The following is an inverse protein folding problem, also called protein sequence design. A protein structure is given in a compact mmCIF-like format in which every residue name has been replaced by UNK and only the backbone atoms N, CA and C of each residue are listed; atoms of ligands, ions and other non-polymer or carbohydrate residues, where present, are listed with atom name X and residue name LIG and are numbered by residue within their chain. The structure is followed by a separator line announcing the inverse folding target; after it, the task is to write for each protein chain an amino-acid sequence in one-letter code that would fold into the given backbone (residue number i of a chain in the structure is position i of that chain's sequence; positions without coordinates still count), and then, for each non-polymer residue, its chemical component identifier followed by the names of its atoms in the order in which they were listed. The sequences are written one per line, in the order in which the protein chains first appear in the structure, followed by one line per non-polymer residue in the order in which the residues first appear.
data_IF_207106269530
#
_entry.id   IF_207106269530
#
_cell.length_a   1.000
_cell.length_b   1.000
_cell.length_c   1.000
_cell.angle_alpha   90.00
_cell.angle_beta   90.00
_cell.angle_gamma   90.00
#
_symmetry.space_group_name_H-M   'P 1'
#
loop_
_entity.id
_entity.type
_entity.pdbx_description
1 polymer ?
#
# COMPACT_ATOMS: atom_id res chain seq x y z
N UNK A 1 6.95 48.64 -4.15
CA UNK A 1 7.29 49.42 -5.34
C UNK A 1 6.17 50.23 -5.51
N UNK A 2 5.78 51.73 -5.82
CA UNK A 2 4.63 51.99 -6.90
C UNK A 2 5.13 52.18 -8.05
N UNK A 3 4.47 52.16 -8.31
CA UNK A 3 4.13 52.43 -10.06
C UNK A 3 4.22 53.51 -10.44
N UNK A 4 5.62 54.36 -10.88
CA UNK A 4 5.22 55.60 -10.85
C UNK A 4 4.95 56.41 -12.81
N UNK A 5 3.27 56.39 -12.19
CA UNK A 5 3.00 56.71 -13.64
C UNK A 5 3.29 57.92 -14.71
N UNK A 6 3.66 58.48 -13.75
CA UNK A 6 4.09 60.12 -14.28
C UNK A 6 4.87 61.01 -13.33
N UNK A 7 5.76 61.78 -14.06
CA UNK A 7 6.82 62.48 -13.44
C UNK A 7 6.84 64.39 -13.54
N UNK A 8 5.80 64.74 -12.82
CA UNK A 8 5.16 65.64 -12.10
C UNK A 8 6.22 66.88 -11.92
N UNK A 9 7.58 66.29 -11.54
CA UNK A 9 8.61 66.66 -10.52
C UNK A 9 10.03 67.73 -11.50
N UNK A 10 9.40 67.05 -12.74
CA UNK A 10 10.50 67.31 -14.28
C UNK A 10 9.59 68.27 -15.17
N UNK A 11 8.57 68.90 -14.34
CA UNK A 11 7.80 70.05 -15.27
C UNK A 11 8.29 71.63 -14.89
N UNK A 12 8.75 71.75 -15.70
CA UNK A 12 9.19 73.27 -15.43
C UNK A 12 10.54 73.83 -15.92
N UNK A 13 11.49 72.55 -15.85
CA UNK A 13 12.86 72.66 -16.55
C UNK A 13 12.91 72.85 -18.09
N UNK A 14 13.75 73.26 -18.38
CA UNK A 14 14.39 74.00 -19.96
C UNK A 14 13.99 72.56 -20.87
N UNK A 15 15.01 71.69 -20.31
CA UNK A 15 14.13 70.28 -20.97
C UNK A 15 13.62 69.22 -20.99
N UNK A 16 12.09 69.68 -20.56
CA UNK A 16 11.20 68.48 -19.15
C UNK A 16 10.50 67.84 -20.17
N UNK A 17 10.74 68.17 -21.50
CA UNK A 17 9.61 67.20 -22.30
C UNK A 17 10.92 65.89 -22.56
N UNK A 18 12.39 66.24 -22.78
CA UNK A 18 13.64 65.18 -23.34
C UNK A 18 13.71 64.33 -21.66
N UNK A 19 13.62 65.21 -20.74
CA UNK A 19 13.58 64.03 -19.65
C UNK A 19 12.20 63.50 -19.06
N UNK A 20 11.31 64.28 -19.37
CA UNK A 20 9.97 62.67 -19.26
C UNK A 20 10.05 61.49 -20.37
N UNK A 21 10.49 61.69 -21.56
CA UNK A 21 10.56 61.05 -22.34
C UNK A 21 11.63 59.98 -22.30
N UNK A 22 12.85 60.31 -21.47
CA UNK A 22 13.88 59.38 -20.72
C UNK A 22 13.11 58.92 -20.05
N UNK A 23 12.93 59.45 -18.84
CA UNK A 23 12.36 58.83 -17.31
C UNK A 23 11.34 57.82 -18.13
N UNK A 24 10.46 57.60 -18.76
CA UNK A 24 9.34 56.70 -19.03
C UNK A 24 9.97 55.92 -20.04
N UNK A 25 11.10 55.86 -20.65
CA UNK A 25 11.52 55.15 -21.49
C UNK A 25 12.65 54.17 -20.43
N UNK A 26 13.23 54.99 -19.38
CA UNK A 26 14.07 53.76 -18.22
C UNK A 26 13.06 52.85 -17.24
N UNK A 27 11.68 53.87 -17.60
CA UNK A 27 10.51 52.69 -16.37
C UNK A 27 10.63 51.27 -17.32
N UNK A 28 10.16 51.47 -18.56
CA UNK A 28 9.97 50.83 -19.70
C UNK A 28 11.13 49.88 -19.50
N UNK A 29 12.32 49.87 -19.61
CA UNK A 29 13.57 49.49 -19.92
C UNK A 29 13.36 48.31 -18.73
N UNK A 30 13.42 49.07 -17.42
CA UNK A 30 13.11 48.42 -15.80
C UNK A 30 12.18 47.39 -15.76
N UNK A 31 11.07 48.10 -16.44
CA UNK A 31 9.65 46.79 -16.27
C UNK A 31 10.12 45.39 -16.71
N UNK A 32 10.69 45.68 -18.16
CA UNK A 32 11.26 44.23 -19.18
C UNK A 32 12.42 43.77 -18.26
N UNK A 33 12.89 44.20 -17.72
CA UNK A 33 14.37 44.25 -16.35
C UNK A 33 13.77 42.94 -15.39
N UNK A 34 12.65 43.64 -14.92
CA UNK A 34 12.25 43.09 -13.62
C UNK A 34 11.14 41.58 -13.87
N UNK A 35 10.85 41.69 -14.99
CA UNK A 35 9.94 40.40 -15.76
C UNK A 35 10.68 39.20 -16.10
N UNK A 36 11.58 39.87 -16.74
CA UNK A 36 12.82 38.62 -17.18
C UNK A 36 13.28 37.99 -15.78
N UNK A 37 13.38 38.72 -15.14
CA UNK A 37 15.01 38.47 -13.70
C UNK A 37 13.37 37.41 -13.07
N UNK A 38 11.85 37.98 -12.92
CA UNK A 38 11.07 37.03 -12.08
C UNK A 38 10.73 35.66 -13.10
N UNK A 39 10.69 35.95 -14.32
CA UNK A 39 10.36 34.98 -14.77
C UNK A 39 11.33 33.45 -14.70
N UNK A 40 12.81 34.55 -14.90
CA UNK A 40 14.22 33.49 -14.37
C UNK A 40 14.61 32.86 -13.28
N UNK A 41 13.84 33.64 -11.83
CA UNK A 41 13.39 33.20 -10.71
C UNK A 41 12.72 31.71 -11.05
N UNK A 42 11.54 32.24 -11.46
CA UNK A 42 10.50 31.54 -11.43
C UNK A 42 10.41 29.73 -12.02
N UNK A 43 11.13 30.00 -13.23
CA UNK A 43 11.52 28.96 -13.84
C UNK A 43 12.84 27.92 -13.12
N UNK A 44 13.59 29.39 -12.09
CA UNK A 44 14.66 28.19 -11.51
C UNK A 44 14.02 27.39 -10.00
N UNK A 45 12.76 27.95 -9.27
CA UNK A 45 12.37 27.38 -8.42
C UNK A 45 11.17 25.88 -8.80
N UNK A 46 10.97 26.29 -9.99
CA UNK A 46 9.90 25.14 -10.39
C UNK A 46 11.05 23.62 -10.90
N UNK A 47 12.12 24.17 -11.75
CA UNK A 47 13.29 23.36 -12.02
C UNK A 47 13.71 22.67 -10.33
N UNK A 48 14.03 23.30 -9.53
CA UNK A 48 14.30 22.58 -8.41
C UNK A 48 13.06 22.23 -7.48
N UNK A 49 12.33 22.77 -7.67
CA UNK A 49 10.78 21.81 -6.42
C UNK A 49 10.76 20.55 -7.41
N UNK A 50 10.79 20.55 -9.15
CA UNK A 50 10.23 19.16 -9.41
C UNK A 50 11.99 17.98 -9.48
N UNK A 51 13.23 18.83 -9.31
CA UNK A 51 14.32 17.50 -8.82
C UNK A 51 13.98 17.42 -7.78
N UNK A 52 13.56 18.64 -6.61
CA UNK A 52 13.59 17.54 -5.54
C UNK A 52 12.09 16.56 -4.98
N UNK A 53 11.30 16.84 -5.92
CA UNK A 53 10.30 16.10 -6.12
C UNK A 53 10.35 14.57 -6.30
N UNK A 54 10.80 14.35 -7.79
CA UNK A 54 12.08 13.30 -8.42
C UNK A 54 13.08 12.40 -7.44
N UNK A 55 13.90 13.65 -6.41
CA UNK A 55 14.36 12.91 -5.34
C UNK A 55 13.77 12.03 -4.47
N UNK A 56 12.92 12.69 -4.27
CA UNK A 56 12.06 12.28 -3.04
C UNK A 56 11.16 10.80 -3.43
N UNK A 57 10.40 10.81 -4.75
CA UNK A 57 9.89 10.13 -5.15
C UNK A 57 10.74 8.76 -5.60
N UNK A 58 11.95 8.91 -5.77
CA UNK A 58 13.07 7.65 -6.06
C UNK A 58 13.57 7.07 -4.74
N UNK A 59 14.13 8.33 -3.49
CA UNK A 59 14.27 7.72 -2.12
C UNK A 59 13.09 6.92 -1.45
N UNK A 60 11.84 7.27 -1.60
CA UNK A 60 10.79 6.88 -1.00
C UNK A 60 10.52 5.09 -1.87
N UNK A 61 10.78 5.49 -2.90
CA UNK A 61 10.44 3.58 -3.87
C UNK A 61 11.98 3.24 -3.49
N UNK A 62 13.11 3.43 -3.42
CA UNK A 62 14.05 2.64 -2.48
C UNK A 62 13.97 2.28 -1.63
N UNK A 63 13.70 2.52 -0.57
CA UNK A 63 13.39 2.38 0.69
C UNK A 63 12.42 1.24 0.70
N UNK A 64 11.16 1.39 -0.02
CA UNK A 64 9.91 0.93 -0.15
C UNK A 64 10.63 -0.88 -0.58
N UNK A 65 11.82 -0.67 -1.49
CA UNK A 65 12.04 -1.91 -2.39
C UNK A 65 12.92 -2.57 -0.95
N UNK A 66 14.15 -1.72 -0.46
CA UNK A 66 14.99 -2.30 0.91
C UNK A 66 13.83 -3.08 2.20
N UNK A 67 12.77 -2.15 2.58
CA UNK A 67 11.87 -2.75 3.33
C UNK A 67 10.93 -4.09 2.65
N UNK A 68 11.08 -4.17 1.57
CA UNK A 68 10.02 -5.48 1.35
C UNK A 68 11.81 -6.76 0.94
N UNK A 69 12.71 -6.38 0.63
CA UNK A 69 13.61 -7.46 0.77
C UNK A 69 13.97 -7.73 2.22
N UNK A 70 13.76 -7.05 3.69
CA UNK A 70 14.16 -7.24 4.78
C UNK A 70 12.66 -7.89 4.88
N UNK A 71 11.33 -7.69 4.64
CA UNK A 71 10.20 -8.84 5.15
C UNK A 71 10.37 -10.13 4.51
N UNK A 72 11.25 -10.35 2.86
CA UNK A 72 11.17 -11.42 2.82
C UNK A 72 12.33 -12.36 3.53
N UNK A 73 13.78 -11.23 3.88
CA UNK A 73 14.80 -12.09 4.19
C UNK A 73 14.45 -12.89 5.65
N UNK A 74 13.70 -12.35 6.41
CA UNK A 74 12.65 -12.36 8.07
C UNK A 74 12.17 -13.66 7.20
N UNK A 75 10.99 -13.78 6.53
CA UNK A 75 10.41 -14.72 6.13
C UNK A 75 11.53 -15.98 5.80
N UNK A 76 11.86 -15.89 5.20
CA UNK A 76 12.88 -16.91 5.08
C UNK A 76 13.90 -17.35 6.06
N UNK A 77 14.42 -16.62 7.11
CA UNK A 77 14.33 -17.19 7.83
C UNK A 77 13.82 -17.95 8.79
N UNK A 78 12.37 -17.54 9.13
CA UNK A 78 11.39 -18.48 9.83
C UNK A 78 11.30 -20.02 9.06
N UNK A 79 11.45 -20.14 8.09
CA UNK A 79 11.27 -21.20 7.93
C UNK A 79 11.85 -22.44 8.40
N UNK A 80 13.21 -22.37 9.43
CA UNK A 80 13.33 -23.20 10.05
C UNK A 80 13.22 -23.59 10.79
N UNK A 81 11.89 -22.64 11.78
CA UNK A 81 10.96 -22.77 12.96
C UNK A 81 9.59 -23.14 12.96
N UNK A 82 9.45 -23.99 11.48
CA UNK A 82 8.13 -24.26 10.62
C UNK A 82 7.47 -25.44 12.07
N UNK A 83 6.30 -25.58 12.55
CA UNK A 83 5.98 -26.27 13.25
C UNK A 83 6.75 -26.10 14.75
N UNK A 84 6.92 -25.55 15.43
CA UNK A 84 7.32 -24.68 16.79
C UNK A 84 6.33 -24.06 16.87
N UNK A 85 6.19 -23.57 18.40
CA UNK A 85 5.35 -22.79 18.91
C UNK A 85 6.06 -21.60 18.53
N UNK A 86 7.46 -21.19 19.00
CA UNK A 86 7.85 -19.89 18.49
C UNK A 86 8.15 -19.65 17.54
N UNK A 87 8.11 -20.53 16.60
CA UNK A 87 7.68 -19.89 14.98
C UNK A 87 6.42 -19.50 14.59
N UNK A 88 5.44 -20.19 15.19
CA UNK A 88 4.34 -19.60 15.00
C UNK A 88 3.99 -17.75 15.34
N UNK A 89 4.39 -17.69 16.45
CA UNK A 89 4.23 -16.42 17.03
C UNK A 89 5.16 -16.11 16.57
N UNK A 90 6.76 -15.95 15.77
CA UNK A 90 7.18 -14.94 14.83
C UNK A 90 6.64 -14.75 13.40
N UNK A 91 6.04 -15.80 13.20
CA UNK A 91 4.96 -16.12 12.08
C UNK A 91 3.89 -14.89 11.92
N UNK A 92 3.22 -15.03 13.41
CA UNK A 92 2.79 -13.82 13.40
C UNK A 92 2.82 -12.55 13.73
N UNK A 93 4.01 -12.31 14.47
CA UNK A 93 4.57 -10.80 14.47
C UNK A 93 5.16 -10.58 12.85
N UNK A 94 5.60 -10.75 12.10
CA UNK A 94 6.07 -10.85 10.95
C UNK A 94 4.62 -10.74 10.03
N UNK A 95 4.16 -11.40 10.27
CA UNK A 95 2.42 -11.13 9.24
C UNK A 95 1.82 -10.19 9.43
N UNK A 96 1.45 -9.24 10.48
CA UNK A 96 1.18 -7.86 10.57
C UNK A 96 2.44 -6.80 10.41
N UNK A 97 3.52 -7.27 10.06
CA UNK A 97 4.65 -6.42 10.04
C UNK A 97 4.21 -5.94 8.28
N UNK A 98 4.19 -7.44 7.60
CA UNK A 98 3.77 -7.34 6.49
C UNK A 98 2.31 -5.85 6.12
N UNK A 99 1.20 -6.48 7.08
CA UNK A 99 0.22 -5.84 6.50
C UNK A 99 0.68 -4.25 7.17
N UNK A 100 1.45 -3.73 7.93
CA UNK A 100 1.87 -2.50 8.31
C UNK A 100 2.30 -1.87 7.00
N UNK A 101 3.27 -2.95 6.32
CA UNK A 101 3.80 -2.22 5.28
C UNK A 101 2.83 -1.88 3.77
N UNK A 102 2.48 -2.78 3.95
CA UNK A 102 1.03 -2.60 3.08
C UNK A 102 0.03 -2.14 3.26
N UNK A 103 0.11 -0.98 4.08
CA UNK A 103 -1.05 -0.22 4.94
C UNK A 103 -2.34 -0.85 4.57
N UNK A 104 -2.58 -2.32 4.75
CA UNK A 104 -3.49 -2.93 5.19
C UNK A 104 -4.09 -2.48 6.58
N UNK A 105 -5.33 -1.98 6.64
CA UNK A 105 -6.04 -1.66 8.12
C UNK A 105 -5.83 -3.15 8.77
N UNK A 106 -5.25 -3.41 9.67
CA UNK A 106 -5.22 -4.51 10.39
C UNK A 106 -5.25 -4.49 11.69
N UNK A 107 -5.87 -5.44 12.43
CA UNK A 107 -5.76 -5.93 14.22
C UNK A 107 -5.09 -6.86 14.63
N UNK A 108 -3.85 -6.77 15.35
CA UNK A 108 -3.18 -7.57 15.68
C UNK A 108 -3.86 -8.53 17.04
N UNK A 109 -3.25 -9.69 16.91
CA UNK A 109 -4.22 -10.59 17.97
C UNK A 109 -5.20 -10.24 19.04
N UNK A 110 -5.92 -11.17 19.48
CA UNK A 110 -7.35 -10.89 19.93
C UNK A 110 -8.15 -11.26 20.41
N UNK A 111 -8.71 -11.94 21.89
CA UNK A 111 -9.09 -12.19 22.52
C UNK A 111 -10.81 -11.45 22.30
N UNK A 112 -11.72 -13.19 21.50
CA UNK A 112 -13.38 -12.28 21.13
C UNK A 112 -13.51 -13.31 21.62
N UNK A 113 -14.98 -13.34 22.49
CA UNK A 113 -15.87 -14.33 23.20
C UNK A 113 -15.07 -15.33 23.29
N UNK A 114 -14.11 -15.80 23.97
CA UNK A 114 -13.65 -16.38 25.03
C UNK A 114 -12.25 -17.18 23.60
N UNK A 115 -12.52 -16.77 22.41
CA UNK A 115 -11.68 -17.54 21.78
C UNK A 115 -10.41 -16.63 21.22
N UNK A 116 -9.55 -17.24 20.68
CA UNK A 116 -8.33 -16.23 20.27
C UNK A 116 -8.16 -16.26 18.80
N UNK A 117 -8.32 -15.54 17.86
CA UNK A 117 -8.40 -14.92 16.68
C UNK A 117 -6.80 -14.47 16.61
N UNK A 118 -5.80 -14.70 15.18
CA UNK A 118 -4.69 -14.43 15.39
C UNK A 118 -4.67 -12.68 14.92
N UNK A 119 -5.92 -12.41 14.18
CA UNK A 119 -6.31 -11.26 13.64
C UNK A 119 -7.09 -10.49 13.06
N UNK A 120 -7.49 -9.75 12.53
CA UNK A 120 -8.48 -9.43 11.93
C UNK A 120 -7.45 -8.36 10.32
N UNK A 121 -7.99 -8.40 9.28
CA UNK A 121 -7.43 -7.57 7.94
C UNK A 121 -8.85 -6.71 7.64
N UNK A 122 -8.86 -5.24 7.54
CA UNK A 122 -9.67 -4.95 6.02
C UNK A 122 -9.53 -4.74 4.44
N UNK A 123 -9.65 -5.40 3.62
CA UNK A 123 -9.60 -5.20 2.52
C UNK A 123 -10.68 -4.74 1.50
N UNK A 124 -10.76 -3.99 0.89
CA UNK A 124 -12.16 -3.04 0.17
C UNK A 124 -13.13 -3.29 1.00
N UNK A 125 -13.01 -2.89 1.76
CA UNK A 125 -14.46 -2.36 2.96
C UNK A 125 -14.73 -3.83 3.58
N UNK A 126 -14.47 -5.25 3.46
CA UNK A 126 -14.66 -6.25 4.13
C UNK A 126 -13.93 -6.62 5.08
N UNK A 127 -14.26 -6.89 6.17
CA UNK A 127 -13.17 -7.44 7.20
C UNK A 127 -12.76 -8.65 7.22
N UNK A 128 -11.89 -9.20 7.19
CA UNK A 128 -11.15 -10.43 7.27
C UNK A 128 -10.92 -11.18 8.90
N UNK A 129 -11.22 -12.29 9.81
CA UNK A 129 -10.94 -12.69 10.54
C UNK A 129 -9.34 -13.23 10.17
N UNK A 130 -7.96 -13.00 10.37
CA UNK A 130 -7.46 -14.22 10.31
C UNK A 130 -6.82 -15.28 10.63
N UNK A 131 -6.27 -16.63 10.32
CA UNK A 131 -5.95 -17.53 11.13
C UNK A 131 -4.71 -18.10 10.75
N UNK A 132 -3.19 -18.09 11.06
CA UNK A 132 -1.94 -18.32 10.59
C UNK A 132 -1.50 -19.86 11.14
N UNK A 133 -1.55 -20.38 9.99
CA UNK A 133 -0.98 -21.69 9.77
C UNK A 133 0.59 -22.06 9.62
N UNK A 134 1.51 -21.91 10.56
CA UNK A 134 2.91 -21.90 10.70
C UNK A 134 3.26 -23.55 11.05
N UNK A 135 3.05 -24.38 10.34
CA UNK A 135 2.82 -25.84 10.67
C UNK A 135 3.27 -26.82 9.05
N UNK A 136 4.19 -27.82 10.04
CA UNK A 136 5.01 -28.38 8.84
C UNK A 136 4.18 -29.58 7.60
N UNK A 137 2.66 -29.84 8.55
CA UNK A 137 1.96 -30.46 7.73
C UNK A 137 0.77 -29.62 7.15
N UNK A 138 0.23 -30.18 6.03
CA UNK A 138 -0.76 -29.45 5.36
C UNK A 138 -2.19 -29.03 6.53
N UNK A 139 -2.59 -28.08 6.48
CA UNK A 139 -3.98 -27.82 6.72
C UNK A 139 -4.96 -28.72 6.36
N UNK A 140 -5.81 -29.19 7.26
CA UNK A 140 -6.64 -30.25 7.10
C UNK A 140 -8.28 -30.01 7.28
N UNK A 141 -9.55 -30.42 7.13
CA UNK A 141 -10.80 -30.45 7.43
C UNK A 141 -11.12 -30.04 8.36
N UNK A 142 -10.66 -30.80 9.95
CA UNK A 142 -10.21 -30.22 11.34
C UNK A 142 -10.29 -28.40 11.27
N UNK A 143 -8.92 -28.38 10.98
CA UNK A 143 -8.74 -26.68 10.97
C UNK A 143 -9.85 -25.66 9.85
N UNK A 144 -10.00 -25.74 8.93
CA UNK A 144 -11.20 -25.48 7.88
C UNK A 144 -12.54 -25.48 9.04
N UNK A 145 -13.52 -26.84 9.65
CA UNK A 145 -14.18 -26.40 10.75
C UNK A 145 -13.96 -25.41 11.59
N UNK A 146 -12.87 -25.57 12.36
CA UNK A 146 -12.67 -24.76 13.48
C UNK A 146 -12.62 -23.63 13.40
N UNK A 147 -12.00 -22.75 11.87
CA UNK A 147 -12.14 -21.41 11.62
C UNK A 147 -13.86 -20.94 11.07
N UNK A 148 -14.49 -21.92 10.70
CA UNK A 148 -15.61 -21.80 9.97
C UNK A 148 -16.62 -21.11 11.56
N UNK A 149 -16.76 -22.57 12.29
CA UNK A 149 -16.90 -22.11 13.35
C UNK A 149 -17.00 -20.67 14.49
N UNK A 150 -15.64 -20.52 14.40
CA UNK A 150 -14.88 -19.00 14.37
C UNK A 150 -16.17 -17.82 13.78
N UNK A 151 -15.70 -18.24 12.47
CA UNK A 151 -17.08 -17.14 11.64
C UNK A 151 -18.05 -17.15 12.11
N UNK A 152 -18.89 -17.83 11.94
CA UNK A 152 -20.67 -18.11 11.80
C UNK A 152 -20.65 -17.65 13.25
N UNK A 153 -20.03 -17.19 14.19
CA UNK A 153 -20.44 -16.66 15.71
C UNK A 153 -19.64 -14.89 16.03
N UNK A 154 -19.25 -14.33 14.83
CA UNK A 154 -19.04 -13.37 14.60
C UNK A 154 -20.18 -12.37 13.72
N UNK A 155 -20.37 -11.17 13.68
CA UNK A 155 -21.27 -10.37 12.76
C UNK A 155 -21.88 -10.98 11.56
N UNK A 156 -22.89 -10.37 11.47
CA UNK A 156 -23.22 -10.87 9.54
C UNK A 156 -22.35 -10.59 8.65
N UNK A 157 -22.14 -10.95 7.27
CA UNK A 157 -20.72 -10.55 6.82
C UNK A 157 -19.61 -10.53 7.40
N UNK A 158 -18.82 -11.35 8.31
CA UNK A 158 -17.68 -11.69 8.58
C UNK A 158 -17.12 -12.87 7.94
N UNK A 159 -16.32 -12.46 6.83
CA UNK A 159 -15.40 -13.36 6.20
C UNK A 159 -13.77 -13.61 6.96
N UNK A 160 -13.45 -15.16 6.58
CA UNK A 160 -12.00 -15.25 6.72
C UNK A 160 -11.15 -15.32 6.23
N UNK A 161 -9.70 -15.44 6.33
CA UNK A 161 -8.62 -15.61 5.62
C UNK A 161 -7.72 -16.56 6.38
N UNK A 162 -7.57 -18.26 6.22
CA UNK A 162 -6.82 -18.85 6.22
C UNK A 162 -5.43 -18.65 5.88
N UNK A 163 -4.11 -18.84 5.96
CA UNK A 163 -2.67 -18.96 5.61
C UNK A 163 -1.98 -19.60 6.28
N UNK A 164 -1.62 -20.62 5.38
CA UNK A 164 -1.30 -22.12 5.23
C UNK A 164 0.24 -21.95 4.91
N UNK A 165 1.57 -21.82 6.09
CA UNK A 165 2.68 -22.42 4.74
C UNK A 165 3.00 -23.66 4.24
N UNK A 166 2.03 -24.69 4.62
CA UNK A 166 2.17 -26.11 3.69
C UNK A 166 1.06 -26.02 3.24
N UNK A 167 0.21 -25.23 2.96
CA UNK A 167 -0.75 -25.84 1.81
C UNK A 167 -1.82 -26.26 2.67
N UNK A 168 -2.75 -26.40 1.72
CA UNK A 168 -3.99 -26.97 2.55
C UNK A 168 -3.93 -28.96 1.65
N UNK A 169 -4.70 -29.92 2.51
CA UNK A 169 -4.82 -31.10 2.12
C UNK A 169 -6.04 -30.67 0.97
N UNK A 170 -6.71 -31.88 0.08
CA UNK A 170 -7.73 -31.65 -0.70
C UNK A 170 -8.89 -31.94 -0.26
N UNK A 171 -9.31 -32.06 0.75
CA UNK A 171 -10.00 -32.54 1.59
C UNK A 171 -10.12 -30.91 2.21
N UNK A 172 -9.45 -30.42 2.83
CA UNK A 172 -9.86 -29.23 3.56
C UNK A 172 -9.79 -27.83 2.44
N UNK A 173 -9.20 -28.18 1.00
CA UNK A 173 -10.14 -27.04 0.00
C UNK A 173 -11.50 -27.45 -0.90
N UNK A 174 -11.64 -28.49 -0.77
CA UNK A 174 -13.23 -29.23 -0.92
C UNK A 174 -14.19 -28.83 0.33
N UNK A 175 -14.06 -28.82 1.70
CA UNK A 175 -14.64 -28.15 2.69
C UNK A 175 -14.62 -26.78 2.81
N UNK A 176 -13.65 -26.60 2.42
CA UNK A 176 -13.57 -24.80 2.37
C UNK A 176 -14.83 -23.99 1.57
N UNK A 177 -14.97 -24.92 0.20
CA UNK A 177 -15.84 -24.55 -0.65
C UNK A 177 -17.09 -24.74 -0.76
N UNK A 178 -17.99 -24.25 -1.18
CA UNK A 178 -19.49 -24.87 -1.20
C UNK A 178 -20.39 -23.17 -2.07
N UNK A 179 -21.61 -23.61 -1.22
CA UNK A 179 -22.72 -22.30 -1.87
C UNK A 179 -22.57 -21.06 -0.52
N UNK A 180 -22.15 -21.25 0.73
CA UNK A 180 -21.60 -20.28 1.30
C UNK A 180 -20.43 -20.47 1.59
N UNK A 181 -19.20 -19.62 0.87
CA UNK A 181 -17.44 -19.85 1.38
C UNK A 181 -17.56 -18.29 1.99
N UNK A 182 -17.83 -18.33 3.56
CA UNK A 182 -16.98 -17.19 4.11
C UNK A 182 -15.53 -17.04 4.37
N UNK A 183 -14.87 -17.73 3.52
CA UNK A 183 -13.70 -18.19 3.67
C UNK A 183 -12.65 -17.67 2.06
N UNK A 184 -11.26 -16.97 2.05
CA UNK A 184 -10.73 -17.40 1.29
C UNK A 184 -8.80 -18.26 2.13
N UNK A 185 -8.48 -19.02 0.97
CA UNK A 185 -7.68 -19.51 1.63
C UNK A 185 -6.34 -19.10 0.50
N UNK A 186 -5.40 -18.65 1.46
CA UNK A 186 -3.67 -18.29 1.16
C UNK A 186 -2.90 -19.52 1.18
N UNK A 187 -2.02 -19.37 0.47
CA UNK A 187 -0.38 -20.44 1.30
C UNK A 187 0.75 -19.44 0.50
N UNK A 188 1.90 -20.35 1.22
CA UNK A 188 3.42 -19.90 0.78
C UNK A 188 3.71 -19.31 -0.44
N UNK A 189 2.85 -19.52 -1.66
CA UNK A 189 2.95 -19.31 -3.33
C UNK A 189 2.38 -17.97 -3.35
N UNK A 190 1.52 -17.90 -2.15
CA UNK A 190 0.64 -16.62 -2.06
C UNK A 190 1.39 -15.10 -1.69
N UNK A 191 2.38 -15.97 -0.44
CA UNK A 191 2.90 -14.78 0.16
C UNK A 191 4.12 -14.54 -0.68
N UNK A 192 4.78 -15.32 -1.20
CA UNK A 192 5.74 -15.21 -2.31
C UNK A 192 5.46 -14.80 -3.56
N UNK A 193 4.43 -14.17 -3.89
CA UNK A 193 3.88 -13.52 -5.05
C UNK A 193 4.18 -12.34 -4.77
N UNK A 194 3.65 -11.88 -3.81
CA UNK A 194 3.93 -10.43 -3.04
C UNK A 194 5.36 -10.22 -2.74
N UNK A 195 6.28 -11.41 -2.28
CA UNK A 195 7.15 -10.71 -1.35
C UNK A 195 8.27 -10.52 -2.94
N UNK A 196 7.66 -11.11 -3.88
CA UNK A 196 8.73 -11.03 -5.26
C UNK A 196 8.39 -9.42 -6.00
N UNK A 197 7.47 -9.59 -5.58
CA UNK A 197 6.77 -7.94 -6.06
C UNK A 197 6.15 -8.23 -7.16
N UNK A 198 5.84 -9.69 -7.77
CA UNK A 198 4.89 -9.69 -8.83
C UNK A 198 3.36 -9.23 -8.57
N UNK A 199 2.59 -9.08 -7.30
CA UNK A 199 1.39 -8.30 -6.95
C UNK A 199 1.36 -7.90 -6.08
N UNK A 200 0.59 -6.95 -5.22
CA UNK A 200 0.46 -6.46 -3.91
C UNK A 200 -0.75 -7.42 -3.15
N UNK A 201 -0.38 -7.33 -2.13
CA UNK A 201 -1.02 -8.20 -0.91
C UNK A 201 -2.45 -7.62 -1.28
N UNK A 202 -2.57 -6.65 -1.23
CA UNK A 202 -4.46 -6.13 -1.11
C UNK A 202 -4.84 -6.81 -2.76
N UNK A 203 -4.08 -6.78 -3.31
CA UNK A 203 -4.57 -7.23 -4.77
C UNK A 203 -4.68 -8.49 -4.95
N UNK A 204 -3.70 -9.38 -4.24
CA UNK A 204 -3.90 -10.58 -3.59
C UNK A 204 -4.75 -10.93 -3.32
N UNK A 205 -5.87 -10.52 -2.20
CA UNK A 205 -6.89 -10.77 -1.56
C UNK A 205 -8.33 -10.77 -2.48
N UNK A 206 -7.91 -9.96 -2.92
CA UNK A 206 -9.11 -9.27 -4.17
C UNK A 206 -9.66 -9.98 -4.86
N UNK A 207 -8.08 -10.88 -5.37
CA UNK A 207 -8.72 -11.57 -6.87
C UNK A 207 -9.09 -12.85 -6.15
N UNK A 208 -8.72 -13.19 -5.09
CA UNK A 208 -8.68 -14.86 -4.66
C UNK A 208 -10.18 -14.39 -4.18
N UNK A 209 -10.85 -13.40 -3.19
CA UNK A 209 -12.10 -12.94 -2.68
C UNK A 209 -12.89 -13.10 -4.13
N UNK A 210 -12.48 -12.47 -5.07
CA UNK A 210 -13.33 -12.30 -6.25
C UNK A 210 -13.56 -13.77 -6.99
N UNK A 211 -12.78 -14.33 -6.54
CA UNK A 211 -12.94 -15.87 -7.40
C UNK A 211 -13.75 -16.87 -6.46
N UNK A 212 -13.73 -16.68 -5.12
CA UNK A 212 -14.88 -17.31 -4.48
C UNK A 212 -16.07 -17.04 -4.38
N UNK A 213 -16.36 -15.69 -4.31
CA UNK A 213 -17.67 -15.00 -4.51
C UNK A 213 -18.08 -14.92 -6.02
N UNK A 214 -17.33 -15.93 -7.43
CA UNK A 214 -18.22 -16.46 -8.63
C UNK A 214 -18.25 -17.78 -8.73
N UNK A 215 -17.35 -18.42 -7.97
CA UNK A 215 -17.07 -19.91 -8.38
C UNK A 215 -17.90 -20.47 -7.07
N UNK A 216 -17.52 -20.10 -5.81
CA UNK A 216 -17.86 -20.79 -4.44
C UNK A 216 -16.70 -21.93 -3.97
N UNK A 217 -15.61 -21.66 -5.00
CA UNK A 217 -14.07 -21.81 -4.15
C UNK A 217 -13.51 -21.20 -3.58
N UNK A 218 -13.02 -21.63 -2.45
CA UNK A 218 -12.35 -20.93 -1.53
C UNK A 218 -10.47 -20.32 -1.52
N UNK A 219 -9.93 -21.46 -2.61
CA UNK A 219 -8.91 -21.44 -2.50
C UNK A 219 -8.37 -21.26 -4.23
N UNK A 220 -7.39 -20.43 -4.86
CA UNK A 220 -7.31 -20.10 -6.16
C UNK A 220 -5.81 -20.05 -6.19
N UNK A 221 -5.29 -20.92 -6.86
CA UNK A 221 -4.05 -20.88 -7.03
C UNK A 221 -3.11 -19.67 -7.76
N UNK A 222 -1.94 -20.05 -7.34
CA UNK A 222 -1.35 -18.48 -8.18
C UNK A 222 -1.11 -18.58 -9.98
N UNK A 223 -1.09 -20.08 -9.85
CA UNK A 223 -0.76 -20.99 -11.50
C UNK A 223 -2.36 -20.24 -12.26
N UNK A 224 -3.40 -20.09 -11.76
CA UNK A 224 -4.53 -19.76 -12.50
C UNK A 224 -4.93 -18.35 -12.33
N UNK A 225 -3.94 -17.26 -11.89
CA UNK A 225 -4.04 -15.89 -11.39
C UNK A 225 -4.51 -15.52 -13.14
N UNK A 226 -3.50 -15.86 -14.22
CA UNK A 226 -3.79 -15.59 -15.35
C UNK A 226 -4.76 -16.19 -16.01
N UNK A 227 -5.42 -15.52 -16.74
CA UNK A 227 -7.13 -15.60 -17.21
C UNK A 227 -7.98 -14.70 -17.43
N UNK A 228 -7.92 -13.81 -18.29
CA UNK A 228 -8.65 -12.53 -18.83
C UNK A 228 -9.09 -13.32 -20.06
#
# INVERSE_FOLDING_TARGET
MSEQISFPDLRGWEDSQQMILSANKSVQELRIYISKQKEKSQNEREKKEYRDRSKKEREEVKRSETDLLKLRSEFENLHKDIGTQNGGYAFEEWFFRLTDFCEIISRKPYKTNGRQVDGALTVEGTTYIVELKFQKTQSDAIDIDTLKAKVNKMADNTMAIMISISGYSSVAIKESSGSRTPLILLDYSHLYLFLSGGMKFDDIISRVRRHSSQTGEAYLPISSFGGY
#
